data_IF_349620099357
#
_entry.id   IF_349620099357
#
_cell.length_a   1.000
_cell.length_b   1.000
_cell.length_c   1.000
_cell.angle_alpha   90.00
_cell.angle_beta   90.00
_cell.angle_gamma   90.00
#
_symmetry.space_group_name_H-M   'P 1'
#
loop_
_entity.id
_entity.type
_entity.pdbx_description
1 polymer ?
#
# COMPACT_ATOMS: atom_id res chain seq x y z
N UNK A 1 12.01 -30.98 -3.61
CA UNK A 1 10.50 -31.84 -3.22
C UNK A 1 9.77 -30.60 -3.07
N UNK A 2 8.56 -30.18 -3.88
CA UNK A 2 8.22 -29.04 -2.92
C UNK A 2 6.49 -29.50 -2.74
N UNK A 3 6.85 -29.17 -1.02
CA UNK A 3 5.74 -29.52 0.11
C UNK A 3 4.44 -28.93 -0.16
N UNK A 4 3.41 -29.11 -0.01
CA UNK A 4 2.28 -28.44 -0.06
C UNK A 4 2.03 -26.92 0.55
N UNK A 5 2.45 -27.00 1.72
CA UNK A 5 2.69 -26.00 2.69
C UNK A 5 3.76 -25.16 1.88
N UNK A 6 5.12 -25.09 0.89
CA UNK A 6 5.47 -23.99 0.43
C UNK A 6 4.93 -23.41 -0.82
N UNK A 7 3.99 -24.40 -1.37
CA UNK A 7 3.26 -23.56 -2.39
C UNK A 7 2.22 -22.84 -1.94
N UNK A 8 1.63 -23.41 -0.70
CA UNK A 8 0.64 -22.24 0.04
C UNK A 8 0.96 -21.12 0.31
N UNK A 9 2.42 -21.15 0.91
CA UNK A 9 3.20 -20.04 1.33
C UNK A 9 3.06 -19.08 0.38
N UNK A 10 4.16 -19.44 -0.80
CA UNK A 10 3.84 -18.91 -2.26
C UNK A 10 3.09 -18.31 -2.72
N UNK A 11 1.51 -18.64 -2.59
CA UNK A 11 0.33 -18.34 -3.26
C UNK A 11 -0.01 -17.38 -2.46
N UNK A 12 -0.52 -17.14 -1.22
CA UNK A 12 -0.82 -16.39 -0.38
C UNK A 12 0.55 -15.09 0.13
N UNK A 13 1.46 -15.19 -0.23
CA UNK A 13 2.25 -14.48 -0.33
C UNK A 13 2.34 -13.62 -1.48
N UNK A 14 2.12 -14.02 -2.31
CA UNK A 14 1.91 -13.31 -3.50
C UNK A 14 0.63 -12.30 -3.66
N UNK A 15 -0.52 -13.67 -3.47
CA UNK A 15 -2.03 -12.82 -3.43
C UNK A 15 -1.35 -11.31 -2.30
N UNK A 16 -1.05 -11.50 -0.83
CA UNK A 16 -0.89 -10.80 0.31
C UNK A 16 0.32 -9.13 -0.89
N UNK A 17 0.93 -9.50 -1.11
CA UNK A 17 1.78 -8.76 -1.66
C UNK A 17 1.51 -8.06 -2.80
N UNK A 18 0.65 -8.30 -3.67
CA UNK A 18 0.43 -7.78 -5.06
C UNK A 18 -1.29 -6.80 -4.59
N UNK A 19 -1.44 -7.34 -3.48
CA UNK A 19 -2.69 -6.61 -3.31
C UNK A 19 -2.43 -5.53 -2.26
N UNK A 20 -1.56 -5.63 -1.23
CA UNK A 20 -0.75 -4.33 -0.41
C UNK A 20 0.35 -3.31 -1.60
N UNK A 21 0.36 -3.61 -2.69
CA UNK A 21 1.26 -3.05 -3.54
C UNK A 21 0.08 -1.87 -4.70
N UNK A 22 -1.31 -2.73 -4.72
CA UNK A 22 -2.34 -2.22 -5.51
C UNK A 22 -2.62 -1.17 -4.51
N UNK A 23 -2.74 -1.31 -3.15
CA UNK A 23 -3.56 0.06 -2.38
C UNK A 23 -2.46 0.83 -2.05
N UNK A 24 -1.12 0.45 -1.76
CA UNK A 24 0.08 1.95 -1.89
C UNK A 24 0.02 2.93 -3.62
N UNK A 25 -0.30 1.96 -4.57
CA UNK A 25 -0.13 2.52 -5.60
C UNK A 25 -1.50 3.43 -6.00
N UNK A 26 -2.70 3.15 -5.60
CA UNK A 26 -4.07 3.55 -5.36
C UNK A 26 -3.76 5.26 -4.40
N UNK A 27 -3.49 4.94 -3.18
CA UNK A 27 -2.91 5.77 -1.59
C UNK A 27 -1.69 6.78 -3.05
N UNK A 28 -0.80 6.45 -3.46
CA UNK A 28 0.09 7.42 -4.26
C UNK A 28 -0.71 7.99 -5.22
N UNK A 29 -1.35 7.45 -6.34
CA UNK A 29 -2.13 8.07 -7.07
C UNK A 29 -3.40 8.79 -6.60
N UNK A 30 -4.17 8.92 -5.41
CA UNK A 30 -4.68 9.40 -4.72
C UNK A 30 -3.97 11.02 -4.71
N UNK A 31 -3.06 10.97 -4.04
CA UNK A 31 -1.80 12.16 -3.69
C UNK A 31 -1.47 12.95 -4.21
N UNK A 32 -1.69 12.48 -6.01
CA UNK A 32 -0.81 13.11 -7.01
C UNK A 32 -2.24 13.80 -7.70
N UNK A 33 -3.38 13.30 -7.84
CA UNK A 33 -4.50 13.78 -7.63
C UNK A 33 -5.12 15.01 -7.25
N UNK A 34 -5.27 15.13 -5.48
CA UNK A 34 -5.07 16.22 -4.64
C UNK A 34 -4.51 17.25 -4.75
N UNK A 35 -3.04 16.55 -5.24
CA UNK A 35 -2.47 17.93 -5.47
C UNK A 35 -2.41 18.61 -6.75
N UNK A 36 -3.29 18.19 -7.53
CA UNK A 36 -3.47 18.43 -8.90
C UNK A 36 -4.45 19.14 -8.98
N UNK A 37 -5.88 19.07 -8.18
CA UNK A 37 -6.71 19.77 -8.54
C UNK A 37 -7.12 20.57 -7.40
N UNK A 38 -5.78 21.11 -6.75
CA UNK A 38 -5.81 22.31 -6.10
C UNK A 38 -5.69 23.42 -6.80
N UNK A 39 -6.06 24.33 -7.48
CA UNK A 39 -5.82 25.44 -8.26
C UNK A 39 -5.68 26.59 -7.47
N UNK A 40 -6.43 26.60 -6.24
CA UNK A 40 -7.04 27.57 -5.05
C UNK A 40 -5.49 27.78 -4.31
N UNK A 41 -4.30 26.41 -4.14
CA UNK A 41 -3.33 26.37 -3.53
C UNK A 41 -2.54 27.67 -3.43
N UNK A 42 -2.37 27.58 -4.88
CA UNK A 42 -1.23 29.13 -5.25
C UNK A 42 -1.98 30.82 -4.72
N UNK A 43 -3.45 31.38 -4.47
CA UNK A 43 -3.89 32.17 -4.69
C UNK A 43 -4.33 32.74 -3.18
N UNK A 44 -4.73 31.83 -1.99
CA UNK A 44 -5.48 32.92 -1.08
C UNK A 44 -4.59 32.66 -0.23
N UNK A 45 -3.72 34.47 0.37
CA UNK A 45 -2.98 34.49 1.28
C UNK A 45 -3.68 34.72 2.74
N UNK A 46 -4.82 34.18 2.95
CA UNK A 46 -5.84 33.91 4.28
C UNK A 46 -6.00 32.70 4.91
N UNK A 47 -5.38 31.89 3.83
CA UNK A 47 -5.65 30.28 4.87
C UNK A 47 -5.11 29.69 6.14
N UNK A 48 -5.41 29.82 6.77
CA UNK A 48 -4.96 29.64 8.29
C UNK A 48 -4.55 27.44 7.85
N UNK A 49 -3.69 27.47 7.55
CA UNK A 49 -3.29 25.60 7.30
C UNK A 49 -3.39 25.48 6.39
N UNK A 50 -2.85 24.17 5.92
CA UNK A 50 -2.75 22.97 4.38
C UNK A 50 -4.24 22.20 5.34
N UNK A 51 -4.92 21.61 3.96
CA UNK A 51 -6.13 21.09 3.49
C UNK A 51 -5.56 19.89 4.64
N UNK A 52 -6.54 19.52 5.46
CA UNK A 52 -6.63 18.32 6.74
C UNK A 52 -6.61 17.11 5.08
N UNK A 53 -5.50 16.78 5.00
CA UNK A 53 -4.69 15.51 4.08
C UNK A 53 -5.71 14.29 5.31
N UNK A 54 -6.55 13.96 5.18
CA UNK A 54 -7.21 13.17 6.00
C UNK A 54 -7.35 11.64 4.66
N UNK A 55 -6.24 11.95 4.58
CA UNK A 55 -4.81 10.50 4.38
C UNK A 55 -6.11 9.53 5.06
N UNK A 56 -6.51 8.29 4.18
CA UNK A 56 -7.29 7.19 5.22
C UNK A 56 -6.07 6.27 5.64
N UNK A 57 -6.16 6.63 6.98
CA UNK A 57 -4.76 5.84 7.53
C UNK A 57 -4.86 4.33 7.54
N UNK A 58 -5.98 4.26 7.59
CA UNK A 58 -6.44 2.71 7.69
C UNK A 58 -6.25 1.71 6.40
N UNK A 59 -6.20 2.52 5.54
CA UNK A 59 -6.07 2.30 3.84
C UNK A 59 -4.52 2.16 3.76
N UNK A 60 -3.73 2.71 4.37
CA UNK A 60 -2.37 3.16 4.13
C UNK A 60 -1.78 1.93 5.20
N UNK A 61 -2.19 2.04 6.05
CA UNK A 61 -1.78 0.43 7.14
C UNK A 61 -1.93 -0.88 7.17
N UNK A 62 -3.42 -0.73 6.30
CA UNK A 62 -3.82 -2.58 5.42
C UNK A 62 -2.80 -1.99 4.54
N UNK A 63 -2.72 -2.07 3.53
CA UNK A 63 -1.84 -1.72 2.26
C UNK A 63 -0.41 -2.58 2.79
N UNK A 64 0.58 -1.52 3.68
CA UNK A 64 1.74 -1.93 4.36
C UNK A 64 1.45 -2.80 4.68
N UNK A 65 1.08 -3.08 6.20
CA UNK A 65 0.50 -4.90 6.44
C UNK A 65 1.02 -6.33 5.78
N UNK A 66 -0.53 -6.25 4.23
CA UNK A 66 -0.59 -7.12 3.16
C UNK A 66 1.10 -6.76 2.68
N UNK A 67 1.72 -6.10 2.47
CA UNK A 67 3.12 -6.27 1.89
C UNK A 67 3.96 -7.08 2.96
N UNK A 68 4.09 -6.67 3.89
CA UNK A 68 4.67 -7.17 5.25
C UNK A 68 4.83 -8.70 5.42
N UNK A 69 3.44 -9.25 5.45
CA UNK A 69 2.84 -10.68 5.77
C UNK A 69 3.22 -11.06 4.42
N UNK A 70 2.92 -10.46 3.07
CA UNK A 70 3.49 -10.91 1.73
C UNK A 70 4.72 -11.30 1.71
N UNK A 71 5.57 -10.32 2.16
CA UNK A 71 7.14 -10.70 2.09
C UNK A 71 7.26 -11.73 2.86
N UNK A 72 6.89 -11.96 3.70
CA UNK A 72 7.20 -13.03 5.31
C UNK A 72 6.65 -14.23 4.47
N UNK A 73 5.87 -14.48 4.11
CA UNK A 73 5.15 -15.27 3.25
C UNK A 73 6.32 -16.21 2.20
N UNK A 74 6.28 -15.13 1.56
CA UNK A 74 7.65 -15.57 0.92
C UNK A 74 9.24 -15.67 0.98
N UNK A 75 9.43 -15.01 1.94
CA UNK A 75 10.68 -15.50 2.40
C UNK A 75 10.46 -16.89 3.00
N UNK A 76 9.90 -17.28 3.87
CA UNK A 76 9.11 -18.72 4.18
C UNK A 76 9.16 -19.47 2.99
N UNK A 77 8.45 -19.48 2.31
CA UNK A 77 8.32 -20.46 0.85
C UNK A 77 10.06 -20.77 0.06
N UNK A 78 11.00 -19.29 0.76
CA UNK A 78 11.75 -19.69 -0.55
C UNK A 78 12.88 -20.43 0.53
N UNK A 79 12.94 -19.95 2.00
CA UNK A 79 13.70 -20.58 2.89
C UNK A 79 13.54 -22.31 2.81
N UNK A 80 11.99 -22.68 2.83
CA UNK A 80 12.07 -24.17 3.26
C UNK A 80 11.69 -24.60 1.53
N UNK A 81 12.41 -23.91 0.77
CA UNK A 81 12.59 -24.97 -0.70
C UNK A 81 13.09 -26.16 -0.71
#
# INVERSE_FOLDING_TARGET
MVNAITAVAAIVGLGCFALGARLLKSAAAARRVARSDDPEFVLDPTREGPPDDAIDGDGLERGFMLLVFGALALVFAAISF
#
